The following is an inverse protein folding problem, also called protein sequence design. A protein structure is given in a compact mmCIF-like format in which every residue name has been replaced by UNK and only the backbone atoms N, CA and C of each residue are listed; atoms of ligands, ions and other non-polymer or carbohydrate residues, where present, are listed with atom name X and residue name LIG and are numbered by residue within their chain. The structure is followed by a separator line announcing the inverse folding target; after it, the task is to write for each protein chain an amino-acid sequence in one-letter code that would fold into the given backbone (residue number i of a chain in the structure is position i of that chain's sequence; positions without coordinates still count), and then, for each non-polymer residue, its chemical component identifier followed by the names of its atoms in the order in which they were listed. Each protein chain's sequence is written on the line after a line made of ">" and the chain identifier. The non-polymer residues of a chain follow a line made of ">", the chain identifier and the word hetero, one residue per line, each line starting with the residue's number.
data_IF_077286786241
#
_entry.id   IF_077286786241
#
_cell.length_a   1.000
_cell.length_b   1.000
_cell.length_c   1.000
_cell.angle_alpha   90.00
_cell.angle_beta   90.00
_cell.angle_gamma   90.00
#
_symmetry.space_group_name_H-M   'P 1'
#
loop_
_entity.id
_entity.type
_entity.pdbx_description
1 polymer ?
#
# COMPACT_ATOMS: atom_id res chain seq x y z
N UNK A 1 14.18 -14.32 -11.33
CA UNK A 1 13.39 -15.23 -10.72
C UNK A 1 13.56 -14.77 -8.85
N UNK A 2 12.86 -14.51 -8.50
CA UNK A 2 12.80 -14.72 -6.58
C UNK A 2 12.29 -15.24 -5.98
N UNK A 3 12.25 -16.38 -4.58
CA UNK A 3 12.11 -16.91 -3.88
C UNK A 3 12.05 -16.57 -2.62
N UNK A 4 11.06 -16.69 -1.80
CA UNK A 4 10.34 -16.12 -0.53
C UNK A 4 10.16 -17.61 0.27
N UNK A 5 10.72 -17.94 1.13
CA UNK A 5 10.61 -19.27 1.99
C UNK A 5 9.56 -17.98 3.36
N UNK A 6 8.33 -19.24 3.40
CA UNK A 6 7.91 -18.35 4.72
C UNK A 6 8.58 -18.98 6.33
N UNK A 7 8.94 -17.75 6.85
CA UNK A 7 9.26 -17.98 8.19
C UNK A 7 8.01 -18.82 9.10
N UNK A 8 6.96 -18.68 9.63
CA UNK A 8 6.34 -19.76 10.27
C UNK A 8 5.61 -21.11 9.31
N UNK A 9 6.31 -20.82 8.59
CA UNK A 9 5.96 -22.50 7.56
C UNK A 9 7.12 -22.85 6.17
N UNK A 10 8.15 -23.45 7.11
CA UNK A 10 9.43 -23.27 6.08
C UNK A 10 9.38 -24.21 4.68
N UNK A 11 7.96 -25.09 4.32
CA UNK A 11 7.84 -25.66 3.55
C UNK A 11 6.95 -24.84 2.57
N UNK A 12 6.44 -23.95 2.70
CA UNK A 12 5.92 -22.87 2.05
C UNK A 12 6.61 -21.80 1.34
N UNK A 13 7.26 -21.76 -0.30
CA UNK A 13 7.50 -21.12 -0.84
C UNK A 13 6.28 -20.10 -1.56
N UNK A 14 6.96 -18.70 -2.02
CA UNK A 14 6.53 -17.72 -3.03
C UNK A 14 7.19 -17.69 -3.94
N UNK A 15 6.99 -17.88 -5.22
CA UNK A 15 7.47 -17.64 -6.38
C UNK A 15 7.43 -16.14 -6.56
N UNK A 16 8.34 -15.50 -7.11
CA UNK A 16 8.24 -14.27 -8.04
C UNK A 16 9.12 -13.99 -9.55
N UNK A 17 8.52 -13.46 -10.63
CA UNK A 17 8.90 -13.09 -11.56
C UNK A 17 9.27 -11.63 -11.54
N UNK A 18 10.47 -11.76 -11.43
CA UNK A 18 11.23 -9.64 -11.33
C UNK A 18 11.95 -9.89 -12.66
N UNK A 19 11.59 -8.48 -13.53
CA UNK A 19 12.05 -7.99 -14.69
C UNK A 19 12.85 -6.74 -13.94
N UNK A 20 14.35 -6.18 -14.67
CA UNK A 20 14.39 -4.72 -14.46
C UNK A 20 15.66 -4.75 -15.52
N UNK A 21 15.69 -3.67 -15.82
CA UNK A 21 16.42 -3.29 -16.88
C UNK A 21 18.06 -3.52 -16.82
N UNK A 22 18.49 -2.90 -15.68
CA UNK A 22 19.67 -2.98 -14.83
C UNK A 22 20.12 -3.85 -13.74
N UNK A 23 20.83 -4.43 -13.31
CA UNK A 23 21.22 -4.96 -12.26
C UNK A 23 20.73 -4.15 -11.17
N UNK A 24 20.05 -4.61 -10.22
CA UNK A 24 19.74 -4.44 -9.03
C UNK A 24 19.91 -5.02 -7.70
N UNK A 25 20.27 -4.66 -6.75
CA UNK A 25 20.38 -5.51 -5.45
C UNK A 25 19.00 -6.18 -4.80
N UNK A 26 19.77 -7.35 -4.47
CA UNK A 26 18.55 -8.19 -4.03
C UNK A 26 17.08 -7.44 -3.32
N UNK A 27 17.68 -6.69 -2.03
CA UNK A 27 16.77 -6.54 -1.30
C UNK A 27 16.33 -4.91 -2.00
N UNK A 28 16.46 -4.60 -2.67
CA UNK A 28 15.04 -3.77 -3.91
C UNK A 28 13.98 -4.58 -4.46
N UNK A 29 14.81 -6.20 -5.07
CA UNK A 29 13.42 -7.13 -5.22
C UNK A 29 12.91 -7.26 -4.51
N UNK A 30 12.93 -7.42 -3.28
CA UNK A 30 12.54 -8.24 -1.83
C UNK A 30 11.62 -7.18 -2.06
N UNK A 31 11.95 -5.98 -1.44
CA UNK A 31 10.93 -4.55 -1.26
C UNK A 31 10.30 -4.30 -2.20
N UNK A 32 10.13 -4.77 -3.33
CA UNK A 32 9.18 -4.55 -4.56
C UNK A 32 8.00 -5.68 -4.07
N UNK A 33 8.80 -6.69 -4.39
CA UNK A 33 7.78 -8.05 -3.91
C UNK A 33 7.03 -7.56 -2.66
N UNK A 34 7.58 -7.61 -1.83
CA UNK A 34 6.41 -6.92 -0.63
C UNK A 34 5.44 -6.00 -0.46
N UNK A 35 5.75 -4.94 -1.62
CA UNK A 35 4.83 -4.28 -1.89
C UNK A 35 3.29 -4.61 -2.37
N UNK A 36 3.32 -5.30 -2.77
CA UNK A 36 2.13 -6.49 -3.05
C UNK A 36 0.83 -6.28 -1.95
N UNK A 37 1.56 -6.71 -0.66
CA UNK A 37 0.49 -6.63 0.36
C UNK A 37 -0.16 -5.37 1.10
N UNK A 38 0.82 -3.94 0.59
CA UNK A 38 0.38 -2.62 0.84
C UNK A 38 -0.50 -2.58 -0.38
N UNK A 39 -0.48 -3.16 -1.54
CA UNK A 39 -1.31 -2.55 -2.31
C UNK A 39 -2.84 -3.31 -2.31
N UNK A 40 -2.86 -4.39 -1.76
CA UNK A 40 -4.27 -4.93 -1.38
C UNK A 40 -4.91 -4.32 -0.39
N UNK A 41 -3.59 -3.90 0.65
CA UNK A 41 -4.14 -3.40 1.87
C UNK A 41 -4.94 -1.79 1.51
N UNK A 42 -4.29 -1.42 0.49
CA UNK A 42 -4.96 0.02 -0.11
C UNK A 42 -5.85 0.06 -0.96
N UNK A 43 -6.17 -0.78 -1.56
CA UNK A 43 -7.82 -1.76 -2.22
C UNK A 43 -8.56 -1.75 -1.31
N UNK A 44 -8.09 -2.53 0.27
CA UNK A 44 -9.14 -2.59 1.37
C UNK A 44 -10.01 -1.56 1.86
N UNK A 45 -9.36 -0.67 1.94
CA UNK A 45 -9.07 0.79 2.61
C UNK A 45 -10.28 1.52 1.79
N UNK A 46 -10.05 1.85 0.19
CA UNK A 46 -10.66 2.21 -0.59
C UNK A 46 -12.25 1.69 -0.71
N UNK A 47 -12.35 0.37 -0.35
CA UNK A 47 -13.60 -0.05 -0.22
C UNK A 47 -14.15 0.67 1.14
N UNK A 48 -13.95 0.27 1.88
CA UNK A 48 -14.22 0.71 3.24
C UNK A 48 -14.45 2.05 3.52
N UNK A 49 -13.36 3.21 3.31
CA UNK A 49 -13.85 4.28 3.27
C UNK A 49 -14.38 5.49 2.18
N UNK A 50 -14.30 4.61 0.91
CA UNK A 50 -14.37 5.44 -0.41
C UNK A 50 -15.62 5.14 -1.59
N UNK A 51 -16.01 3.75 -1.05
CA UNK A 51 -16.76 3.28 -1.18
C UNK A 51 -16.79 2.79 -2.56
N UNK A 52 -15.24 2.24 -3.18
CA UNK A 52 -14.76 1.93 -4.37
C UNK A 52 -15.23 0.62 -4.76
N UNK A 53 -16.04 -0.17 -4.35
CA UNK A 53 -16.92 -1.34 -4.69
C UNK A 53 -18.99 -0.81 -4.37
N UNK A 54 -18.73 -0.02 -3.49
CA UNK A 54 -20.21 0.56 -3.20
C UNK A 54 -21.09 1.20 -4.08
N UNK A 55 -21.27 0.46 -5.35
CA UNK A 55 -22.11 1.56 -6.55
C UNK A 55 -23.18 0.76 -7.15
N UNK A 56 -23.98 1.05 -7.97
CA UNK A 56 -25.09 0.60 -8.40
C UNK A 56 -25.35 1.07 -9.93
N UNK A 57 -24.31 1.68 -10.63
CA UNK A 57 -23.72 2.61 -11.57
C UNK A 57 -23.75 1.15 -12.94
N UNK A 58 -24.61 1.54 -13.96
CA UNK A 58 -25.00 0.20 -15.20
C UNK A 58 -24.13 0.93 -16.72
N UNK A 59 -23.85 2.19 -16.50
CA UNK A 59 -23.14 2.65 -17.67
C UNK A 59 -21.51 2.79 -17.50
N UNK A 60 -20.83 2.27 -17.98
CA UNK A 60 -19.28 2.62 -18.37
C UNK A 60 -18.52 3.89 -17.95
N UNK A 61 -19.15 4.89 -18.48
CA UNK A 61 -18.63 6.27 -18.07
C UNK A 61 -19.23 6.95 -16.82
N UNK A 62 -20.41 6.12 -16.13
CA UNK A 62 -20.42 6.61 -14.95
C UNK A 62 -19.89 5.79 -13.72
N UNK A 63 -19.65 4.11 -14.37
CA UNK A 63 -18.82 3.38 -13.23
C UNK A 63 -17.23 4.16 -13.66
N UNK A 64 -17.02 4.35 -14.35
CA UNK A 64 -15.36 5.33 -14.50
C UNK A 64 -15.01 6.73 -13.78
N UNK A 65 -16.17 6.98 -13.57
CA UNK A 65 -16.39 8.22 -13.07
C UNK A 65 -15.77 8.30 -11.57
N UNK A 66 -17.47 6.99 -11.49
CA UNK A 66 -17.24 6.34 -9.97
C UNK A 66 -15.49 6.11 -9.01
N UNK A 67 -15.00 4.89 -10.21
CA UNK A 67 -14.04 4.53 -9.82
C UNK A 67 -12.62 5.87 -9.41
N UNK A 68 -12.61 6.45 -10.91
CA UNK A 68 -11.85 7.70 -10.23
C UNK A 68 -12.27 8.50 -9.28
N UNK A 69 -13.01 8.80 -9.07
CA UNK A 69 -13.63 9.85 -7.54
C UNK A 69 -12.78 9.20 -6.43
N UNK A 70 -13.43 7.56 -6.19
CA UNK A 70 -13.41 7.15 -5.05
C UNK A 70 -11.71 6.20 -4.84
N UNK A 71 -10.56 6.54 -5.99
CA UNK A 71 -9.45 6.55 -5.81
C UNK A 71 -8.84 7.88 -5.93
N UNK A 72 -9.23 8.60 -6.14
CA UNK A 72 -8.86 10.17 -5.83
C UNK A 72 -9.23 10.38 -4.56
N UNK A 73 -10.24 10.27 -4.01
CA UNK A 73 -10.68 10.38 -2.46
C UNK A 73 -9.58 9.80 -1.44
N UNK A 74 -9.33 8.53 -1.74
CA UNK A 74 -8.52 7.42 -1.28
C UNK A 74 -7.01 8.07 -0.95
N UNK A 75 -6.27 8.45 -2.24
CA UNK A 75 -5.21 9.12 -2.31
C UNK A 75 -5.35 10.24 -1.31
N UNK A 76 -6.48 11.30 -1.26
CA UNK A 76 -6.56 12.65 -0.06
C UNK A 76 -6.78 11.83 1.18
N UNK A 77 -7.36 11.04 1.58
CA UNK A 77 -6.90 10.45 2.87
C UNK A 77 -5.61 10.30 2.97
N UNK A 78 -5.04 9.27 2.36
CA UNK A 78 -3.99 8.65 2.76
C UNK A 78 -2.75 9.61 2.66
N UNK A 79 -2.72 10.80 1.75
CA UNK A 79 -1.78 12.08 2.03
C UNK A 79 -2.23 12.91 3.44
N UNK A 80 -3.31 13.22 3.65
CA UNK A 80 -3.80 13.68 4.75
C UNK A 80 -3.43 13.32 6.19
N UNK A 81 -3.47 11.94 6.15
CA UNK A 81 -3.16 11.18 7.14
C UNK A 81 -1.79 10.83 7.27
N UNK A 82 -0.61 10.81 6.36
CA UNK A 82 0.41 11.00 6.42
C UNK A 82 0.94 12.19 7.13
N UNK A 83 0.27 13.37 6.05
CA UNK A 83 1.21 14.73 6.80
C UNK A 83 1.03 15.21 8.43
N UNK A 84 -0.38 14.73 8.98
CA UNK A 84 -0.73 14.69 9.90
C UNK A 84 0.09 13.42 11.34
N UNK A 85 0.38 12.47 11.14
CA UNK A 85 1.47 11.54 11.57
C UNK A 85 2.47 12.22 11.61
N UNK A 86 3.37 13.16 10.63
CA UNK A 86 4.55 13.73 10.39
C UNK A 86 4.50 15.11 11.05
N UNK A 87 3.28 15.53 11.36
CA UNK A 87 3.50 17.16 12.06
C UNK A 87 3.43 16.16 13.61
N UNK A 88 2.59 15.42 13.97
CA UNK A 88 2.83 14.85 15.13
C UNK A 88 4.20 14.09 15.35
N UNK A 89 4.69 13.79 14.64
CA UNK A 89 6.25 12.87 15.09
C UNK A 89 7.45 14.44 15.06
N UNK A 90 6.94 15.83 14.77
CA UNK A 90 7.52 16.77 14.95
C UNK A 90 7.44 17.51 15.98
N UNK A 91 6.19 17.43 16.64
CA UNK A 91 5.52 17.66 17.89
C UNK A 91 6.12 16.89 19.25
N UNK A 92 6.32 16.22 19.08
CA UNK A 92 7.07 15.21 20.31
C UNK A 92 8.06 15.94 20.71
N UNK A 93 7.76 16.32 22.01
CA UNK A 93 9.63 17.07 22.90
C UNK A 93 10.17 15.55 22.63
N UNK A 94 11.67 16.14 23.35
CA UNK A 94 12.42 15.13 23.33
C UNK A 94 12.41 14.39 24.20
N UNK A 95 12.07 13.00 24.48
CA UNK A 95 11.81 12.25 25.78
C UNK A 95 13.35 13.00 26.60
N UNK A 96 12.83 13.12 28.16
CA UNK A 96 13.63 13.58 28.83
C UNK A 96 14.39 12.12 29.25
N UNK A 97 15.74 12.70 28.92
CA UNK A 97 17.02 11.53 29.66
C UNK A 97 16.58 11.26 31.05
N UNK A 98 16.05 10.14 31.49
CA UNK A 98 16.05 9.66 32.43
C UNK A 98 16.66 8.56 32.49
N UNK A 99 18.20 9.37 33.09
CA UNK A 99 19.71 8.50 33.86
C UNK A 99 18.40 7.81 35.36
#
# INVERSE_FOLDING_TARGET
>A
MLVRRSIGKPTELAYYVCHTRRPVPLAELVRVAGSRWGVEETFQFAKNETGLDHYQVRKYDAWYRHITLSMLAAAFLAVTAHTERTHDAKGAPPEAMRI
#
